data_IF_971700100248
#
_entry.id   IF_971700100248
#
_cell.length_a   1.000
_cell.length_b   1.000
_cell.length_c   1.000
_cell.angle_alpha   90.00
_cell.angle_beta   90.00
_cell.angle_gamma   90.00
#
_symmetry.space_group_name_H-M   'P 1'
#
loop_
_entity.id
_entity.type
_entity.pdbx_description
1 polymer ?
#
# COMPACT_ATOMS: atom_id res chain seq x y z
N UNK A 1 52.15 -75.67 -53.02
CA UNK A 1 52.08 -75.48 -54.25
C UNK A 1 51.10 -74.58 -54.66
N UNK A 2 51.00 -73.57 -55.21
CA UNK A 2 49.94 -72.10 -55.77
C UNK A 2 49.74 -71.24 -54.80
N UNK A 3 49.56 -70.25 -55.11
CA UNK A 3 49.19 -69.00 -54.72
C UNK A 3 47.28 -68.71 -54.48
N UNK A 4 47.61 -67.89 -53.32
CA UNK A 4 46.76 -66.16 -53.48
C UNK A 4 45.20 -66.14 -53.85
N UNK A 5 44.39 -65.65 -52.61
CA UNK A 5 43.52 -64.48 -53.33
C UNK A 5 42.26 -64.52 -52.79
N UNK A 6 41.70 -63.22 -52.13
CA UNK A 6 41.93 -61.66 -51.58
C UNK A 6 40.58 -61.23 -51.21
N UNK A 7 40.62 -60.22 -49.85
CA UNK A 7 39.82 -59.57 -49.47
C UNK A 7 39.13 -58.97 -50.08
N UNK A 8 37.79 -58.96 -49.52
CA UNK A 8 36.74 -57.81 -49.34
C UNK A 8 35.84 -57.89 -48.26
N UNK A 9 35.68 -57.12 -47.34
CA UNK A 9 35.55 -56.14 -46.59
C UNK A 9 34.55 -55.31 -47.35
N UNK A 10 33.74 -54.49 -47.53
CA UNK A 10 32.96 -54.04 -45.72
C UNK A 10 31.37 -53.95 -46.19
N UNK A 11 30.25 -53.65 -45.06
CA UNK A 11 29.19 -52.28 -44.69
C UNK A 11 28.28 -52.86 -43.80
N UNK A 12 28.87 -53.01 -41.82
CA UNK A 12 27.74 -52.99 -41.57
C UNK A 12 28.02 -52.32 -40.11
N UNK A 13 28.44 -50.87 -39.93
CA UNK A 13 28.48 -50.04 -39.15
C UNK A 13 28.22 -48.01 -39.14
N UNK A 14 26.84 -48.07 -40.32
CA UNK A 14 26.61 -46.91 -40.14
C UNK A 14 25.26 -46.13 -40.29
N UNK A 15 24.10 -47.35 -39.70
CA UNK A 15 22.86 -47.48 -40.10
C UNK A 15 22.59 -46.90 -38.30
N UNK A 16 22.69 -47.29 -37.13
CA UNK A 16 22.63 -46.79 -35.94
C UNK A 16 23.14 -45.51 -35.37
N UNK A 17 23.78 -44.97 -35.86
CA UNK A 17 24.45 -43.38 -35.60
C UNK A 17 23.67 -42.57 -36.07
N UNK A 18 23.19 -42.86 -36.91
CA UNK A 18 21.93 -41.94 -38.32
C UNK A 18 20.60 -42.03 -37.46
N UNK A 19 19.85 -43.01 -36.82
CA UNK A 19 18.69 -42.97 -36.35
C UNK A 19 18.79 -42.32 -35.11
N UNK A 20 20.01 -42.25 -34.43
CA UNK A 20 20.43 -41.31 -32.56
C UNK A 20 20.42 -40.30 -33.04
N UNK A 21 21.22 -39.95 -34.41
CA UNK A 21 21.46 -38.38 -34.46
C UNK A 21 19.90 -37.57 -35.00
N UNK A 22 19.16 -38.63 -35.55
CA UNK A 22 17.80 -38.00 -36.49
C UNK A 22 16.62 -37.90 -35.03
N UNK A 23 17.15 -38.64 -34.06
CA UNK A 23 15.82 -38.77 -33.24
C UNK A 23 16.04 -37.64 -31.99
N UNK A 24 17.71 -36.87 -32.03
CA UNK A 24 17.98 -36.24 -31.22
C UNK A 24 17.92 -35.17 -32.07
N UNK A 25 17.80 -34.59 -33.20
CA UNK A 25 17.30 -33.50 -33.54
C UNK A 25 16.06 -33.48 -34.04
N UNK A 26 14.96 -34.24 -33.62
CA UNK A 26 13.54 -34.31 -33.81
C UNK A 26 13.32 -33.75 -32.05
N UNK A 27 13.95 -34.35 -31.14
CA UNK A 27 13.73 -33.62 -29.67
C UNK A 27 14.06 -32.31 -29.29
N UNK A 28 14.75 -31.93 -30.17
CA UNK A 28 15.56 -30.13 -29.91
C UNK A 28 14.42 -29.71 -30.57
N UNK A 29 14.29 -29.92 -31.85
CA UNK A 29 13.04 -29.34 -32.62
C UNK A 29 11.44 -28.88 -31.63
N UNK A 30 11.60 -30.19 -31.03
CA UNK A 30 10.08 -30.15 -30.17
C UNK A 30 10.37 -29.05 -29.39
N UNK A 31 11.78 -29.07 -28.26
CA UNK A 31 11.88 -28.06 -27.56
C UNK A 31 12.36 -26.59 -27.73
N UNK A 32 12.50 -26.39 -28.80
CA UNK A 32 12.48 -25.72 -29.80
C UNK A 32 11.52 -24.39 -30.23
N UNK A 33 10.52 -25.26 -30.56
CA UNK A 33 9.11 -25.11 -30.87
C UNK A 33 8.05 -25.06 -29.67
N UNK A 34 8.37 -25.87 -28.33
CA UNK A 34 7.73 -25.46 -27.43
C UNK A 34 7.91 -24.54 -26.69
N UNK A 35 9.04 -23.69 -26.87
CA UNK A 35 9.81 -22.34 -26.16
C UNK A 35 8.92 -21.76 -26.81
N UNK A 36 9.21 -21.21 -28.36
CA UNK A 36 8.06 -20.52 -28.94
C UNK A 36 7.13 -20.23 -28.90
N UNK A 37 6.21 -21.26 -28.56
CA UNK A 37 4.77 -20.95 -27.72
C UNK A 37 4.40 -20.17 -27.25
N UNK A 38 4.93 -20.51 -26.00
CA UNK A 38 5.07 -19.97 -24.61
C UNK A 38 5.39 -18.22 -24.42
N UNK A 39 5.86 -17.95 -25.03
CA UNK A 39 6.99 -15.98 -25.09
C UNK A 39 5.75 -15.24 -25.72
N UNK A 40 4.72 -15.33 -26.05
CA UNK A 40 4.04 -14.30 -26.30
C UNK A 40 2.03 -14.43 -25.88
N UNK A 41 2.44 -14.49 -24.21
CA UNK A 41 0.92 -14.31 -23.96
C UNK A 41 0.93 -13.03 -23.39
N UNK A 42 0.46 -11.77 -24.25
CA UNK A 42 0.44 -10.51 -23.92
C UNK A 42 -0.18 -10.71 -22.49
N UNK A 43 0.91 -9.98 -21.80
CA UNK A 43 0.56 -9.16 -20.34
C UNK A 43 -0.31 -8.22 -20.31
N UNK A 44 -1.72 -8.97 -20.73
CA UNK A 44 -3.16 -7.85 -20.76
C UNK A 44 -3.10 -7.13 -19.44
N UNK A 45 -2.23 -6.23 -19.01
CA UNK A 45 -2.05 -5.50 -18.01
C UNK A 45 -3.36 -4.44 -17.86
N UNK A 46 -4.28 -5.27 -17.28
CA UNK A 46 -5.35 -3.90 -16.85
C UNK A 46 -4.52 -2.73 -15.53
N UNK A 47 -4.94 -2.23 -16.61
CA UNK A 47 -4.63 -0.57 -16.09
C UNK A 47 -5.88 -0.60 -15.14
N UNK A 48 -5.91 -0.60 -14.42
CA UNK A 48 -6.78 -0.21 -13.29
C UNK A 48 -6.52 1.30 -12.67
N UNK A 49 -7.41 1.80 -13.31
CA UNK A 49 -7.16 3.48 -12.78
C UNK A 49 -8.18 4.02 -11.67
N UNK A 50 -7.73 3.54 -10.39
CA UNK A 50 -8.82 3.88 -9.78
C UNK A 50 -9.15 5.11 -9.90
N UNK A 51 -9.74 6.05 -9.63
CA UNK A 51 -10.82 7.22 -10.04
C UNK A 51 -11.80 7.17 -8.20
N UNK A 52 -10.49 8.07 -7.58
CA UNK A 52 -11.81 7.94 -5.89
C UNK A 52 -12.34 9.09 -6.30
N UNK A 53 -14.02 8.99 -6.36
CA UNK A 53 -14.58 10.68 -6.57
C UNK A 53 -14.44 10.39 -4.81
N UNK A 54 -13.75 12.31 -4.64
CA UNK A 54 -14.16 12.37 -2.96
C UNK A 54 -15.74 12.82 -3.07
N UNK A 55 -16.82 12.18 -2.51
CA UNK A 55 -18.06 12.17 -2.38
C UNK A 55 -18.07 13.46 -1.44
N UNK A 56 -17.85 14.16 -1.20
CA UNK A 56 -18.07 15.63 -0.44
C UNK A 56 -17.36 16.70 -0.93
N UNK A 57 -16.69 16.39 -2.01
CA UNK A 57 -16.45 17.82 -3.17
C UNK A 57 -17.13 18.78 -3.16
N UNK A 58 -16.75 20.28 -2.72
CA UNK A 58 -17.49 20.99 -3.08
C UNK A 58 -16.67 22.37 -3.67
N UNK A 59 -16.94 22.50 -4.58
CA UNK A 59 -16.49 23.45 -5.43
C UNK A 59 -15.99 25.22 -4.84
N UNK A 60 -17.29 25.27 -3.90
CA UNK A 60 -17.34 25.97 -2.95
C UNK A 60 -16.03 26.56 -1.74
N UNK A 61 -15.19 25.41 -1.54
CA UNK A 61 -14.25 25.03 -0.91
C UNK A 61 -12.74 25.01 -1.61
N UNK A 62 -12.72 25.66 -3.37
CA UNK A 62 -11.79 25.27 -3.79
C UNK A 62 -11.28 27.03 -4.11
N UNK A 63 -9.45 27.30 -3.68
CA UNK A 63 -8.95 28.17 -3.44
C UNK A 63 -7.37 28.00 -4.74
N UNK A 64 -7.23 29.09 -4.74
CA UNK A 64 -5.40 29.55 -5.31
C UNK A 64 -4.89 28.84 -4.14
N UNK A 65 -3.37 28.48 -4.41
CA UNK A 65 -2.95 28.08 -3.45
C UNK A 65 -1.80 29.27 -3.14
N UNK A 66 -1.47 30.09 -4.56
CA UNK A 66 -0.43 31.11 -4.03
C UNK A 66 -1.19 32.20 -3.27
N UNK A 67 -2.38 32.60 -3.46
CA UNK A 67 -3.01 33.89 -3.15
C UNK A 67 -4.17 33.53 -2.52
N UNK A 68 -4.75 32.61 -1.77
CA UNK A 68 -5.86 32.06 -0.91
C UNK A 68 -7.03 32.57 -1.77
N UNK A 69 -7.16 33.42 -3.01
CA UNK A 69 -8.21 33.52 -3.19
C UNK A 69 -9.48 32.17 -3.57
N UNK A 70 -11.03 32.32 -3.45
CA UNK A 70 -11.23 31.56 -4.29
C UNK A 70 -11.81 31.34 -5.74
N UNK A 71 -12.14 30.26 -5.87
CA UNK A 71 -12.01 29.60 -7.30
C UNK A 71 -13.23 29.87 -7.88
N UNK A 72 -13.92 30.58 -8.42
CA UNK A 72 -15.71 30.28 -8.75
C UNK A 72 -16.06 29.64 -9.39
N UNK A 73 -17.06 28.97 -9.85
CA UNK A 73 -17.70 27.59 -10.34
C UNK A 73 -17.12 27.34 -11.61
N UNK A 74 -17.53 28.76 -12.29
CA UNK A 74 -16.99 29.16 -13.90
C UNK A 74 -15.61 29.17 -14.12
N UNK A 75 -14.70 29.53 -13.38
CA UNK A 75 -13.54 29.19 -13.17
C UNK A 75 -12.97 28.02 -13.33
N UNK A 76 -13.06 27.20 -12.35
CA UNK A 76 -13.07 25.82 -11.88
C UNK A 76 -13.94 24.87 -13.64
N UNK A 77 -15.01 25.07 -13.76
CA UNK A 77 -15.10 24.35 -14.86
C UNK A 77 -14.16 24.72 -15.92
N UNK A 78 -14.06 25.94 -16.15
CA UNK A 78 -12.87 26.08 -17.06
C UNK A 78 -11.69 25.44 -16.95
N UNK A 79 -10.95 25.05 -15.75
CA UNK A 79 -10.31 24.46 -15.60
C UNK A 79 -9.90 23.34 -15.59
N UNK A 80 -11.58 22.48 -15.29
CA UNK A 80 -11.66 21.07 -15.66
C UNK A 80 -11.28 20.58 -16.86
N UNK A 81 -12.02 21.67 -17.62
CA UNK A 81 -11.67 21.27 -19.11
C UNK A 81 -10.72 21.32 -19.85
N UNK A 82 -9.67 22.16 -19.45
CA UNK A 82 -8.53 22.28 -19.91
C UNK A 82 -7.73 21.27 -19.16
N UNK A 83 -7.61 20.58 -18.25
CA UNK A 83 -7.27 19.53 -17.41
C UNK A 83 -8.17 18.82 -16.70
N UNK A 84 -8.98 17.39 -17.38
CA UNK A 84 -9.55 16.57 -16.57
C UNK A 84 -9.07 15.86 -15.32
N UNK A 85 -7.82 15.69 -15.16
CA UNK A 85 -7.11 15.16 -13.88
C UNK A 85 -6.41 16.21 -13.06
N UNK A 86 -7.31 16.98 -13.25
CA UNK A 86 -7.13 18.56 -12.20
C UNK A 86 -6.21 17.81 -10.83
N UNK A 87 -5.35 18.21 -10.08
CA UNK A 87 -4.90 18.33 -9.12
C UNK A 87 -5.19 19.43 -8.15
N UNK A 88 -5.56 18.72 -6.67
CA UNK A 88 -6.33 19.37 -5.85
C UNK A 88 -5.48 19.08 -4.58
N UNK A 89 -5.04 19.84 -3.91
CA UNK A 89 -4.03 19.80 -2.58
C UNK A 89 -5.38 20.24 -1.36
N UNK A 90 -5.17 18.84 -0.25
CA UNK A 90 -6.52 18.97 0.57
C UNK A 90 -6.10 19.27 1.51
N UNK A 91 -6.76 20.65 2.44
CA UNK A 91 -6.31 20.80 3.79
C UNK A 91 -7.47 19.72 4.70
N UNK A 92 -7.35 19.37 5.77
CA UNK A 92 -8.12 18.21 6.12
C UNK A 92 -7.73 18.80 7.84
N UNK A 93 -8.99 19.39 8.48
CA UNK A 93 -9.29 19.05 9.74
C UNK A 93 -8.54 17.89 10.52
N UNK A 94 -8.88 17.99 12.29
CA UNK A 94 -8.19 16.72 12.70
C UNK A 94 -9.82 15.90 12.92
N UNK A 95 -11.11 15.96 12.37
CA UNK A 95 -11.94 14.83 12.04
C UNK A 95 -12.35 14.29 10.84
N UNK A 96 -10.57 14.40 10.31
CA UNK A 96 -10.61 13.81 8.81
C UNK A 96 -11.39 14.61 7.53
N UNK A 97 -11.93 16.09 7.93
CA UNK A 97 -13.21 16.76 7.08
C UNK A 97 -12.11 17.33 6.14
N UNK A 98 -12.42 17.46 4.58
CA UNK A 98 -11.73 18.41 3.64
C UNK A 98 -12.20 19.66 4.02
N UNK A 99 -11.35 20.29 4.84
CA UNK A 99 -12.37 22.01 4.98
C UNK A 99 -11.75 22.82 3.50
N UNK A 100 -10.36 22.42 2.68
CA UNK A 100 -10.36 23.83 1.54
C UNK A 100 -9.41 22.68 0.82
N UNK A 101 -10.18 22.74 -0.52
CA UNK A 101 -9.09 22.61 -1.73
C UNK A 101 -8.31 23.63 -2.11
N UNK A 102 -7.08 23.39 -2.39
CA UNK A 102 -5.91 24.21 -3.09
C UNK A 102 -5.23 23.88 -4.75
N UNK A 103 -5.75 24.71 -5.25
CA UNK A 103 -5.04 24.60 -6.82
C UNK A 103 -4.02 25.05 -7.21
N UNK A 104 -2.51 24.72 -7.20
CA UNK A 104 -1.23 25.05 -7.69
C UNK A 104 -1.34 25.28 -9.28
N UNK A 105 -1.23 26.19 -9.79
CA UNK A 105 -0.82 26.14 -11.33
C UNK A 105 0.38 25.93 -11.96
N UNK A 106 1.00 25.75 -10.76
CA UNK A 106 2.51 25.37 -11.33
C UNK A 106 2.97 24.15 -10.57
N UNK A 107 1.51 23.48 -10.18
CA UNK A 107 2.28 21.96 -9.71
C UNK A 107 0.66 21.07 -10.30
N UNK A 108 0.49 21.56 -11.62
CA UNK A 108 -0.68 20.40 -12.02
C UNK A 108 0.09 18.67 -12.65
N UNK A 109 1.60 18.69 -12.86
CA UNK A 109 1.78 17.90 -13.36
C UNK A 109 2.68 17.13 -11.90
N UNK A 110 1.97 16.37 -11.79
CA UNK A 110 2.34 15.50 -10.40
C UNK A 110 1.86 14.08 -11.21
N UNK A 111 2.17 13.06 -11.77
CA UNK A 111 2.23 11.59 -12.10
C UNK A 111 1.59 11.05 -10.61
N UNK A 112 0.22 10.38 -9.94
CA UNK A 112 -0.18 10.02 -8.88
C UNK A 112 0.09 9.66 -8.21
N UNK A 113 1.33 10.57 -7.87
CA UNK A 113 2.72 10.06 -6.67
C UNK A 113 2.16 10.89 -5.62
N UNK A 114 1.76 10.06 -4.37
CA UNK A 114 1.40 10.72 -2.71
C UNK A 114 2.88 10.98 -2.80
N UNK A 115 4.09 11.44 -3.40
CA UNK A 115 5.42 11.57 -2.95
C UNK A 115 5.92 12.74 -2.71
N UNK A 116 5.18 13.88 -3.00
CA UNK A 116 5.51 15.19 -3.59
C UNK A 116 4.89 16.02 -1.99
N UNK A 117 4.31 15.84 -1.43
CA UNK A 117 3.48 16.99 -0.36
C UNK A 117 2.37 17.19 0.68
N UNK A 118 3.16 15.80 1.29
CA UNK A 118 2.81 16.18 2.71
C UNK A 118 4.26 16.49 3.69
N UNK A 119 4.14 17.21 4.56
CA UNK A 119 5.74 17.34 5.57
C UNK A 119 5.80 16.23 5.81
N UNK A 120 6.96 15.61 5.90
CA UNK A 120 7.58 14.28 6.39
C UNK A 120 7.05 15.00 7.61
N UNK A 121 6.09 13.71 8.07
CA UNK A 121 6.20 14.34 10.09
C UNK A 121 7.03 14.03 10.79
N UNK A 122 7.92 15.50 11.22
CA UNK A 122 9.03 15.81 12.48
C UNK A 122 8.72 15.05 13.40
N UNK A 123 9.62 14.16 13.99
CA UNK A 123 10.07 13.64 15.10
C UNK A 123 9.60 14.68 16.42
N UNK A 124 8.59 14.70 17.07
CA UNK A 124 8.62 15.61 18.04
C UNK A 124 6.55 16.13 17.92
N UNK A 125 6.60 17.16 16.83
CA UNK A 125 5.07 17.14 16.82
C UNK A 125 4.11 16.18 15.86
N UNK A 126 3.29 16.04 16.37
CA UNK A 126 2.41 15.52 15.64
C UNK A 126 0.80 16.14 15.57
N UNK A 127 0.34 16.08 14.27
CA UNK A 127 -1.06 17.13 14.18
C UNK A 127 -2.26 15.64 15.20
N UNK A 128 -3.54 16.88 15.68
CA UNK A 128 -4.31 16.11 16.55
C UNK A 128 -5.13 14.88 15.11
N UNK A 129 -5.85 14.08 16.22
CA UNK A 129 -7.12 13.22 15.10
C UNK A 129 -8.18 13.26 16.39
N UNK A 130 -9.07 13.18 15.79
CA UNK A 130 -10.68 12.85 16.42
C UNK A 130 -11.01 11.80 15.51
N UNK A 131 -11.11 10.46 15.91
CA UNK A 131 -11.58 9.25 15.03
C UNK A 131 -12.84 8.76 15.67
N UNK A 132 -13.23 8.32 14.86
CA UNK A 132 -14.93 7.86 15.26
C UNK A 132 -14.56 5.93 14.86
N UNK A 133 -14.67 5.09 15.73
CA UNK A 133 -14.13 3.47 15.44
C UNK A 133 -15.64 2.84 14.44
N UNK A 134 -15.27 2.18 14.26
CA UNK A 134 -16.36 1.18 13.48
C UNK A 134 -17.65 0.79 14.12
N UNK A 135 -17.16 0.62 15.96
CA UNK A 135 -18.69 0.75 16.71
C UNK A 135 -18.33 1.32 17.94
N UNK A 136 -18.36 3.10 17.37
CA UNK A 136 -18.99 4.27 17.80
C UNK A 136 -18.00 4.81 18.76
N UNK A 137 -17.14 4.27 19.19
CA UNK A 137 -16.44 4.77 20.28
C UNK A 137 -15.38 6.14 19.35
N UNK A 138 -15.49 7.13 20.26
CA UNK A 138 -14.72 8.03 19.83
C UNK A 138 -12.82 8.18 20.69
N UNK A 139 -12.17 8.72 19.73
CA UNK A 139 -11.00 8.81 20.08
C UNK A 139 -10.05 10.15 19.70
N UNK A 140 -9.95 10.86 20.70
CA UNK A 140 -9.27 12.26 20.33
C UNK A 140 -7.63 11.86 21.22
N UNK A 141 -6.96 12.14 20.05
CA UNK A 141 -5.18 12.01 20.57
C UNK A 141 -4.70 13.16 21.67
N UNK A 142 -4.90 13.97 21.30
CA UNK A 142 -5.35 15.03 22.93
C UNK A 142 -5.49 14.17 24.25
N UNK A 143 -6.93 13.43 24.34
CA UNK A 143 -7.43 13.16 25.15
C UNK A 143 -6.52 11.56 25.67
N UNK A 144 -5.32 11.19 25.00
CA UNK A 144 -5.02 9.80 25.48
C UNK A 144 -3.32 10.06 25.85
N UNK A 145 -3.53 11.18 26.69
CA UNK A 145 -2.08 11.76 27.13
C UNK A 145 -1.89 10.63 28.52
N UNK A 146 -0.79 10.23 28.65
CA UNK A 146 -0.30 9.34 29.66
C UNK A 146 0.04 8.11 28.75
N UNK A 147 -0.54 7.85 27.35
CA UNK A 147 -0.30 6.64 26.67
C UNK A 147 0.10 6.55 25.84
N UNK A 148 1.44 5.64 25.19
CA UNK A 148 2.39 5.51 24.14
C UNK A 148 0.74 4.73 23.01
N UNK A 149 1.07 5.52 21.92
CA UNK A 149 -0.44 5.30 20.57
C UNK A 149 0.55 4.52 20.01
N UNK A 150 -0.42 3.41 19.37
CA UNK A 150 -0.15 2.70 17.91
C UNK A 150 -0.76 3.04 16.84
N UNK A 151 -0.68 3.55 15.51
CA UNK A 151 -1.65 3.91 15.03
C UNK A 151 -1.17 3.41 13.56
N UNK A 152 -1.41 2.56 12.93
CA UNK A 152 -1.30 1.85 12.09
C UNK A 152 -2.42 2.09 10.75
N UNK A 153 -2.01 2.11 9.69
CA UNK A 153 -2.51 2.59 8.30
C UNK A 153 -2.44 1.11 7.63
N UNK A 154 -3.32 0.43 7.09
CA UNK A 154 -3.75 -0.07 5.72
C UNK A 154 -4.86 0.23 4.89
N UNK A 155 -4.88 -0.66 3.98
CA UNK A 155 -5.80 -0.50 2.61
C UNK A 155 -7.00 -0.83 3.14
N UNK A 156 -7.41 -2.03 3.14
CA UNK A 156 -8.38 -2.90 3.64
C UNK A 156 -8.11 -4.16 4.28
N UNK A 157 -9.14 -4.23 4.90
CA UNK A 157 -9.13 -5.97 6.13
C UNK A 157 -9.18 -7.13 5.03
N UNK A 158 -9.81 -7.10 3.84
CA UNK A 158 -10.60 -8.04 2.74
C UNK A 158 -9.51 -8.31 1.76
N UNK A 159 -8.65 -7.83 2.00
CA UNK A 159 -7.65 -8.03 0.59
C UNK A 159 -6.57 -8.65 0.86
N UNK A 160 -6.16 -9.63 0.08
CA UNK A 160 -5.23 -10.77 -0.20
C UNK A 160 -3.29 -10.28 0.78
N UNK A 161 -3.34 -8.94 0.33
CA UNK A 161 -2.43 -7.78 0.96
C UNK A 161 -2.34 -7.56 2.59
N UNK A 162 -3.58 -8.14 2.70
CA UNK A 162 -3.76 -7.60 4.51
C UNK A 162 -2.96 -8.31 5.26
N UNK A 163 -2.21 -7.96 6.26
CA UNK A 163 -0.99 -9.03 6.95
C UNK A 163 -1.42 -9.37 8.29
N UNK A 164 -2.85 -10.26 8.61
CA UNK A 164 -3.45 -10.23 9.66
C UNK A 164 -1.86 -11.33 10.59
N UNK A 165 -1.05 -11.74 10.32
CA UNK A 165 -0.13 -12.19 11.08
C UNK A 165 0.99 -11.01 11.85
N UNK A 166 1.15 -9.91 11.10
CA UNK A 166 1.99 -8.75 11.50
C UNK A 166 0.82 -8.26 13.06
N UNK A 167 -0.61 -8.10 12.86
CA UNK A 167 -1.17 -7.81 13.79
C UNK A 167 -1.01 -8.17 14.93
N UNK A 168 -1.57 -9.51 14.61
CA UNK A 168 -1.23 -10.40 15.55
C UNK A 168 -0.25 -10.94 16.70
N UNK A 169 1.33 -10.03 16.16
CA UNK A 169 2.55 -10.21 16.56
C UNK A 169 2.36 -8.92 17.30
N UNK A 170 2.06 -8.09 17.10
CA UNK A 170 1.60 -6.44 18.08
C UNK A 170 0.77 -6.85 19.11
N UNK A 171 -0.39 -6.93 19.06
CA UNK A 171 -1.16 -7.69 19.82
C UNK A 171 -0.49 -8.59 21.14
N UNK A 172 0.10 -9.82 20.96
CA UNK A 172 1.04 -10.50 21.84
C UNK A 172 1.90 -9.22 22.47
N UNK A 173 2.95 -8.62 21.99
CA UNK A 173 3.57 -7.61 22.42
C UNK A 173 2.94 -6.75 23.43
N UNK A 174 1.83 -6.55 22.75
CA UNK A 174 0.99 -5.30 23.88
C UNK A 174 0.80 -6.53 25.26
N UNK A 175 -0.06 -7.35 25.18
CA UNK A 175 -0.53 -8.48 25.78
C UNK A 175 0.86 -8.70 26.75
N UNK A 176 2.22 -8.63 26.09
CA UNK A 176 3.47 -9.30 27.36
C UNK A 176 3.39 -7.95 28.09
N UNK A 177 3.18 -6.77 28.24
CA UNK A 177 3.38 -5.53 28.79
C UNK A 177 2.46 -5.46 29.98
N UNK A 178 3.12 -5.30 31.35
CA UNK A 178 2.98 -5.21 32.74
C UNK A 178 2.18 -4.11 32.74
N UNK A 179 2.01 -3.42 31.93
CA UNK A 179 1.03 -2.05 32.16
C UNK A 179 0.22 -2.02 30.91
N UNK A 180 -0.40 -2.88 30.13
CA UNK A 180 -0.93 -2.94 28.25
C UNK A 180 -2.12 -1.79 28.23
N UNK A 181 -2.54 -1.43 29.69
CA UNK A 181 -3.63 -0.32 29.66
C UNK A 181 -2.70 1.33 29.04
N UNK A 182 -1.50 1.16 29.24
CA UNK A 182 -0.68 2.36 29.19
C UNK A 182 -0.18 2.27 27.36
N UNK A 183 -1.20 1.24 26.63
CA UNK A 183 -0.90 1.48 25.39
C UNK A 183 -2.29 1.78 24.64
N UNK A 184 -2.41 2.27 24.02
CA UNK A 184 -3.31 2.66 22.65
C UNK A 184 -3.24 2.46 21.67
N UNK A 185 -4.05 1.49 20.91
CA UNK A 185 -3.65 0.65 19.26
C UNK A 185 -4.93 1.22 18.28
N UNK A 186 -4.82 1.46 17.46
CA UNK A 186 -5.77 2.21 16.66
C UNK A 186 -5.17 1.69 15.20
N UNK A 187 -5.83 0.62 14.23
CA UNK A 187 -6.33 0.74 12.82
C UNK A 187 -6.61 1.31 11.70
N UNK A 188 -6.12 2.45 11.14
CA UNK A 188 -7.11 3.24 10.25
C UNK A 188 -7.28 2.49 8.83
N UNK A 189 -8.23 1.96 8.62
CA UNK A 189 -7.78 1.56 6.96
C UNK A 189 -9.07 2.34 6.16
N UNK A 190 -8.41 2.59 4.89
CA UNK A 190 -8.59 3.15 3.53
C UNK A 190 -10.16 2.82 3.62
N UNK A 191 -10.82 1.36 3.54
CA UNK A 191 -11.67 0.86 3.15
C UNK A 191 -13.03 1.02 3.99
N UNK A 192 -14.05 0.64 3.57
CA UNK A 192 -15.66 0.84 4.21
C UNK A 192 -15.46 -0.52 5.31
N UNK A 193 -16.58 0.48 6.63
CA UNK A 193 -16.79 -0.49 7.59
C UNK A 193 -17.49 -1.56 7.60
N UNK A 194 -18.20 -2.08 6.20
CA UNK A 194 -18.21 -3.47 5.78
C UNK A 194 -17.06 -4.34 5.79
N UNK A 195 -16.00 -3.53 4.62
CA UNK A 195 -15.53 -4.44 4.16
C UNK A 195 -14.23 -4.75 5.58
N UNK A 196 -14.14 -3.63 6.40
CA UNK A 196 -13.19 -3.86 7.79
C UNK A 196 -13.89 -5.16 8.38
N UNK A 197 -15.17 -5.19 8.75
CA UNK A 197 -15.73 -6.61 9.61
C UNK A 197 -15.83 -7.62 8.66
N UNK A 198 -15.85 -7.64 7.70
CA UNK A 198 -15.49 -8.54 6.58
C UNK A 198 -14.12 -9.22 6.70
N UNK A 199 -13.09 -9.05 6.47
CA UNK A 199 -11.81 -9.14 6.86
C UNK A 199 -11.23 -9.29 8.09
N UNK A 200 -11.77 -8.75 9.27
CA UNK A 200 -11.01 -8.41 10.40
C UNK A 200 -11.40 -9.18 11.39
N UNK A 201 -11.41 -10.56 11.62
CA UNK A 201 -11.96 -11.52 12.02
C UNK A 201 -10.74 -12.02 13.81
N UNK A 202 -9.99 -10.98 14.07
CA UNK A 202 -9.39 -11.50 14.80
C UNK A 202 -10.17 -11.10 16.69
N UNK A 203 -10.02 -11.87 17.24
CA UNK A 203 -11.20 -12.36 18.09
C UNK A 203 -10.08 -11.48 19.53
N UNK A 204 -10.44 -10.75 20.54
CA UNK A 204 -9.81 -10.32 21.56
C UNK A 204 -8.45 -9.35 21.14
N UNK A 205 -8.21 -8.82 19.85
CA UNK A 205 -7.45 -7.69 19.74
C UNK A 205 -7.30 -6.55 20.38
N UNK A 206 -6.15 -5.95 20.67
CA UNK A 206 -6.17 -4.63 21.38
C UNK A 206 -6.49 -3.21 20.55
N UNK A 207 -6.60 -3.88 19.27
CA UNK A 207 -6.55 -2.80 17.72
C UNK A 207 -8.09 -1.98 18.49
N UNK A 208 -8.61 -0.77 18.62
CA UNK A 208 -9.82 -0.36 17.61
C UNK A 208 -9.39 0.01 16.58
N UNK A 209 -11.05 0.18 15.61
CA UNK A 209 -10.89 -0.03 14.47
C UNK A 209 -11.40 0.94 13.82
N UNK A 210 -11.07 2.02 12.91
CA UNK A 210 -11.54 2.96 12.38
C UNK A 210 -11.65 2.78 10.92
N UNK A 211 -12.64 2.60 10.03
CA UNK A 211 -12.75 2.63 8.60
C UNK A 211 -12.89 4.15 7.65
N UNK A 212 -13.12 4.01 6.45
CA UNK A 212 -13.16 5.19 5.67
C UNK A 212 -11.93 6.44 5.64
N UNK A 213 -10.70 5.83 6.15
CA UNK A 213 -9.72 6.75 6.60
C UNK A 213 -8.76 7.09 6.00
N UNK A 214 -9.18 7.50 4.47
CA UNK A 214 -8.62 7.86 3.03
C UNK A 214 -7.98 9.34 3.61
N UNK A 215 -8.87 10.12 4.10
CA UNK A 215 -8.46 11.86 4.46
C UNK A 215 -7.20 11.33 5.59
N UNK A 216 -8.00 10.44 6.61
CA UNK A 216 -6.09 10.72 7.83
C UNK A 216 -4.82 9.78 6.88
N UNK A 217 -5.10 9.20 6.23
CA UNK A 217 -3.97 8.50 5.14
C UNK A 217 -3.62 10.08 4.28
N UNK A 218 -4.15 10.68 4.10
CA UNK A 218 -3.79 11.99 3.15
C UNK A 218 -2.84 12.91 4.49
N UNK A 219 -3.62 13.29 5.18
CA UNK A 219 -3.42 14.30 6.45
C UNK A 219 -1.79 14.00 6.69
N UNK A 220 -1.48 12.57 7.04
CA UNK A 220 -0.27 12.08 7.34
C UNK A 220 0.73 11.74 6.48
N UNK A 221 0.63 11.47 5.41
CA UNK A 221 1.48 11.26 4.41
C UNK A 221 2.08 10.02 3.78
N UNK A 222 0.64 9.26 4.53
CA UNK A 222 0.65 7.42 4.43
C UNK A 222 0.96 6.87 2.95
N UNK A 223 2.29 6.69 1.96
CA UNK A 223 1.90 6.36 1.08
C UNK A 223 2.54 5.08 0.48
N UNK A 224 2.56 4.36 2.01
CA UNK A 224 2.89 2.55 2.05
C UNK A 224 1.89 1.83 2.77
N UNK A 225 1.88 0.67 2.42
CA UNK A 225 0.80 0.13 3.16
C UNK A 225 1.19 -1.55 3.54
N UNK A 226 1.51 -1.98 5.14
CA UNK A 226 1.02 -1.07 5.96
C UNK A 226 1.88 -0.17 6.46
N UNK A 227 1.56 0.67 7.00
CA UNK A 227 2.24 1.80 8.10
C UNK A 227 2.35 1.75 9.34
N UNK A 228 3.01 1.88 10.25
CA UNK A 228 2.45 1.93 11.68
C UNK A 228 3.71 3.64 12.47
N UNK A 229 2.43 4.60 12.83
CA UNK A 229 3.19 5.69 13.41
C UNK A 229 3.14 4.93 14.85
N UNK A 230 4.61 5.49 15.61
CA UNK A 230 4.70 5.46 17.40
C UNK A 230 4.18 7.15 17.72
N UNK A 231 3.28 7.27 18.75
CA UNK A 231 3.58 8.38 19.28
C UNK A 231 3.75 7.85 20.81
N UNK A 232 4.40 9.13 21.30
CA UNK A 232 4.64 9.25 22.80
C UNK A 232 3.53 9.20 23.49
N UNK A 233 3.86 8.92 25.20
CA UNK A 233 2.71 9.51 26.27
C UNK A 233 2.22 10.91 25.95
N UNK A 234 2.79 11.67 25.28
CA UNK A 234 2.60 13.29 25.09
C UNK A 234 1.90 13.11 23.99
N UNK A 235 1.83 12.70 23.37
CA UNK A 235 0.88 12.62 21.81
C UNK A 235 2.11 12.98 20.88
N UNK A 236 3.36 13.19 21.26
CA UNK A 236 4.52 13.53 19.82
C UNK A 236 4.69 12.30 19.01
N UNK A 237 5.44 12.70 17.78
CA UNK A 237 5.82 11.40 16.72
C UNK A 237 7.29 10.57 17.07
N UNK A 238 7.29 9.50 17.27
CA UNK A 238 8.46 8.93 17.77
C UNK A 238 9.58 8.04 16.38
N UNK A 239 8.20 7.61 15.48
CA UNK A 239 8.77 6.44 14.50
C UNK A 239 7.84 6.00 14.03
N UNK A 240 8.26 6.29 11.96
CA UNK A 240 7.58 5.62 11.85
C UNK A 240 7.79 3.74 11.02
N UNK A 241 6.97 2.76 11.19
CA UNK A 241 7.92 1.09 11.45
C UNK A 241 6.88 0.49 9.63
N UNK A 242 7.60 0.21 8.99
CA UNK A 242 7.06 -0.81 7.59
C UNK A 242 6.49 -2.26 7.99
N UNK A 243 7.05 -2.16 9.37
CA UNK A 243 7.21 -4.10 10.28
C UNK A 243 6.92 -3.72 11.37
N UNK A 244 5.91 -4.85 12.12
CA UNK A 244 5.22 -5.06 13.59
C UNK A 244 6.60 -5.28 14.37
N UNK A 245 7.48 -6.15 13.27
CA UNK A 245 8.50 -6.90 14.46
C UNK A 245 9.74 -6.19 14.84
N UNK A 246 10.02 -4.83 14.23
CA UNK A 246 10.88 -3.64 14.34
C UNK A 246 10.63 -2.79 15.58
N UNK A 247 9.19 -3.14 16.24
CA UNK A 247 8.46 -2.63 17.30
C UNK A 247 9.02 -2.62 18.55
N UNK A 248 10.01 -2.12 19.70
CA UNK A 248 9.92 -2.51 20.68
C UNK A 248 9.07 -1.52 21.86
N UNK A 249 7.82 -1.98 22.14
CA UNK A 249 7.11 -1.52 22.97
C UNK A 249 7.78 -1.29 24.52
N UNK A 250 8.93 -2.06 25.16
CA UNK A 250 9.10 -1.74 26.43
C UNK A 250 10.07 -0.84 26.52
N UNK A 251 11.06 -0.21 25.32
CA UNK A 251 11.77 0.57 25.62
C UNK A 251 11.16 2.12 25.73
N UNK A 252 10.22 2.31 25.04
CA UNK A 252 9.28 3.75 24.61
C UNK A 252 8.18 3.83 25.57
N UNK A 253 7.89 2.61 27.07
CA UNK A 253 7.53 2.74 28.73
C UNK A 253 8.42 2.69 29.56
N UNK A 254 9.75 2.40 29.52
CA UNK A 254 10.37 3.04 30.38
C UNK A 254 10.83 4.42 31.50
N UNK A 255 9.78 4.86 30.66
CA UNK A 255 10.31 6.57 31.07
C UNK A 255 9.32 7.40 32.04
#
# INVERSE_FOLDING_TARGET
MISVYLDLGTTFTNKNKMLSKVKILVIVGIVILGNLTYGQDKQFGFHYSITEIDQNFDVDKVFYKDTGRKITKRTFSELIRKNPNLYLEKEIDEHGNVVRYFYDPKNQVANNTPNARNELIEKGNFPNFKMTTIDQTKIDLKELKGKLVILRFELCANDFRFKKHEIQKLDEKINALANKKSVKSIIVFQCNKNEVRKGFDLKNSNFELVANGQNFIEKYGITRFPSTLLLDQNGNFIEKYSYSEDIDLEEFLKN
#
